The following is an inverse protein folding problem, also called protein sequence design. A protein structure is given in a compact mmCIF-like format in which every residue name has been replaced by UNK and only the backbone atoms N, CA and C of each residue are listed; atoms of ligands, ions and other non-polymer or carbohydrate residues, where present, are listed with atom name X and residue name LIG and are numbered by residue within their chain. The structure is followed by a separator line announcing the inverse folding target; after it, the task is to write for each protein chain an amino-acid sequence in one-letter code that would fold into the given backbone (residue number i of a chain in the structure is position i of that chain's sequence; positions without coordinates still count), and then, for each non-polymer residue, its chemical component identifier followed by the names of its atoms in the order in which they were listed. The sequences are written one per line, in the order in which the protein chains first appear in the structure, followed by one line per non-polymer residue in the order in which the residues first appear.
data_IF_493352258985
#
_entry.id   IF_493352258985
#
_cell.length_a   1.000
_cell.length_b   1.000
_cell.length_c   1.000
_cell.angle_alpha   90.00
_cell.angle_beta   90.00
_cell.angle_gamma   90.00
#
_symmetry.space_group_name_H-M   'P 1'
#
loop_
_entity.id
_entity.type
_entity.pdbx_description
1 polymer ?
#
# COMPACT_ATOMS: atom_id res chain seq x y z
N UNK A 1 3.64 0.85 -23.44
CA UNK A 1 3.06 1.95 -22.28
C UNK A 1 4.25 2.86 -22.21
N UNK A 2 4.37 4.49 -21.90
CA UNK A 2 5.66 4.94 -21.63
C UNK A 2 5.85 4.49 -20.77
N UNK A 3 7.46 4.17 -20.63
CA UNK A 3 8.46 4.14 -19.70
C UNK A 3 8.31 5.00 -18.25
N UNK A 4 8.07 6.26 -18.99
CA UNK A 4 8.29 7.04 -17.84
C UNK A 4 7.47 7.20 -16.61
N UNK A 5 6.44 6.65 -16.85
CA UNK A 5 5.22 6.48 -16.03
C UNK A 5 4.74 5.77 -15.15
N UNK A 6 5.94 4.42 -14.95
CA UNK A 6 6.27 3.80 -14.42
C UNK A 6 7.16 3.72 -13.40
N UNK A 7 7.58 2.70 -12.73
CA UNK A 7 9.19 2.82 -11.94
C UNK A 7 10.17 1.81 -12.35
N UNK A 8 10.67 1.84 -13.73
CA UNK A 8 11.43 0.36 -13.63
C UNK A 8 12.46 0.11 -12.66
N UNK A 9 13.16 -1.28 -12.63
CA UNK A 9 12.95 -2.30 -13.40
C UNK A 9 11.29 -2.98 -12.72
N UNK A 10 10.49 -3.06 -14.09
CA UNK A 10 9.82 -3.46 -13.31
C UNK A 10 9.24 -5.07 -12.97
N UNK A 11 8.87 -5.87 -11.80
CA UNK A 11 8.66 -7.46 -11.53
C UNK A 11 10.33 -7.66 -10.78
N UNK A 12 11.10 -6.48 -10.55
CA UNK A 12 12.29 -6.78 -10.20
C UNK A 12 12.07 -6.45 -8.47
N UNK A 13 13.10 -7.36 -7.47
CA UNK A 13 13.21 -6.98 -6.36
C UNK A 13 14.13 -5.60 -6.10
N UNK A 14 13.84 -4.56 -5.63
CA UNK A 14 14.23 -3.54 -5.79
C UNK A 14 14.62 -3.16 -3.33
N UNK A 15 15.61 -3.12 -2.92
CA UNK A 15 15.85 -3.28 -1.49
C UNK A 15 15.71 -1.84 -1.20
N UNK A 16 14.87 -1.48 -0.18
CA UNK A 16 14.53 -0.10 0.18
C UNK A 16 14.93 -0.45 1.98
N UNK A 17 14.75 -1.42 2.77
CA UNK A 17 15.56 -1.94 3.83
C UNK A 17 16.30 -3.23 4.47
N UNK A 18 16.97 -3.70 5.16
CA UNK A 18 16.89 -4.86 5.59
C UNK A 18 15.97 -6.22 5.12
N UNK A 19 15.96 -7.12 4.17
CA UNK A 19 14.62 -7.55 4.55
C UNK A 19 13.16 -7.64 3.77
N UNK A 20 13.38 -5.86 3.14
CA UNK A 20 12.33 -5.74 3.10
C UNK A 20 12.72 -4.91 0.96
N UNK A 21 12.00 -5.18 0.16
CA UNK A 21 12.00 -5.06 -1.16
C UNK A 21 10.69 -4.40 -1.62
N UNK A 22 10.56 -3.59 -2.47
CA UNK A 22 9.05 -3.44 -3.39
C UNK A 22 9.41 -3.78 -4.78
N UNK A 23 8.63 -4.13 -5.36
CA UNK A 23 8.55 -4.55 -6.32
C UNK A 23 7.24 -3.52 -7.09
N UNK A 24 7.80 -2.57 -8.01
CA UNK A 24 6.75 -1.51 -8.99
C UNK A 24 6.10 -2.55 -10.24
N UNK A 25 5.02 -3.01 -10.27
CA UNK A 25 4.45 -3.46 -11.17
C UNK A 25 3.81 -2.67 -13.10
N UNK A 26 3.22 -3.16 -13.85
CA UNK A 26 2.58 -2.34 -14.63
C UNK A 26 1.30 -1.33 -14.05
N UNK A 27 1.26 -0.67 -15.32
CA UNK A 27 -0.32 0.49 -14.81
C UNK A 27 -1.59 -0.61 -15.07
N UNK A 28 -2.37 -0.13 -13.53
CA UNK A 28 -3.68 -0.27 -13.75
C UNK A 28 -4.61 0.56 -14.32
N UNK A 29 -5.65 0.64 -14.74
CA UNK A 29 -6.47 1.62 -14.78
C UNK A 29 -8.02 1.24 -14.20
N UNK A 30 -8.15 2.52 -13.46
CA UNK A 30 -8.99 2.42 -12.52
C UNK A 30 -10.59 3.05 -12.96
N UNK A 31 -11.18 3.06 -13.05
CA UNK A 31 -12.41 3.53 -13.35
C UNK A 31 -13.31 4.71 -12.32
N UNK A 32 -12.69 6.22 -12.72
CA UNK A 32 -13.29 7.02 -12.33
C UNK A 32 -14.38 7.94 -13.07
N UNK A 33 -15.46 7.53 -12.95
CA UNK A 33 -16.77 8.09 -13.76
C UNK A 33 -17.12 7.81 -15.08
N UNK A 34 -16.81 8.76 -16.08
CA UNK A 34 -16.72 8.42 -17.20
C UNK A 34 -14.90 8.17 -18.04
N UNK A 35 -14.02 8.21 -16.72
CA UNK A 35 -12.74 8.34 -17.21
C UNK A 35 -12.48 6.95 -16.83
N UNK A 36 -10.71 6.49 -17.19
CA UNK A 36 -10.00 5.78 -16.75
C UNK A 36 -8.63 6.08 -16.55
N UNK A 37 -8.37 6.26 -15.05
CA UNK A 37 -7.15 6.95 -15.17
C UNK A 37 -5.85 6.38 -14.73
N UNK A 38 -5.19 6.14 -15.22
CA UNK A 38 -4.03 4.78 -14.88
C UNK A 38 -2.47 5.28 -13.98
N UNK A 39 -2.94 3.96 -13.41
CA UNK A 39 -2.06 3.61 -11.73
C UNK A 39 -0.92 3.48 -11.76
N UNK A 40 0.57 3.46 -11.74
CA UNK A 40 1.35 2.20 -11.67
C UNK A 40 0.85 1.52 -10.35
N UNK A 41 1.25 0.49 -10.21
CA UNK A 41 1.18 -0.64 -8.82
C UNK A 41 2.10 -0.70 -8.58
N UNK A 42 2.78 -1.11 -6.85
CA UNK A 42 3.76 -1.83 -6.35
C UNK A 42 3.02 -2.85 -5.34
N UNK A 43 4.02 -3.38 -4.95
CA UNK A 43 3.80 -4.40 -3.71
C UNK A 43 5.19 -3.62 -3.35
N UNK A 44 4.89 -4.37 -1.60
CA UNK A 44 5.89 -4.44 -0.50
C UNK A 44 6.48 -6.17 -0.58
N UNK A 45 7.65 -6.73 -0.13
CA UNK A 45 7.57 -7.78 0.54
C UNK A 45 8.66 -7.92 1.79
N UNK A 46 8.19 -8.34 2.58
CA UNK A 46 9.06 -8.10 4.02
C UNK A 46 9.63 -9.62 4.39
N UNK A 47 10.59 -10.16 4.34
CA UNK A 47 11.14 -11.39 4.96
C UNK A 47 10.98 -11.47 6.70
N UNK A 48 10.57 -12.28 6.87
CA UNK A 48 10.26 -12.34 8.88
C UNK A 48 11.72 -13.11 9.28
N UNK A 49 11.46 -13.38 10.63
CA UNK A 49 12.59 -13.61 11.17
C UNK A 49 12.50 -15.42 10.81
N UNK A 50 11.41 -16.04 10.89
CA UNK A 50 11.64 -17.26 10.53
C UNK A 50 11.99 -17.77 8.69
N UNK A 51 11.67 -16.49 7.94
CA UNK A 51 12.38 -16.55 6.64
C UNK A 51 11.52 -16.39 5.84
N UNK A 52 9.91 -16.84 6.14
CA UNK A 52 9.01 -16.53 5.51
C UNK A 52 8.63 -14.81 4.55
N UNK A 53 8.07 -15.03 3.73
CA UNK A 53 7.65 -13.65 3.43
C UNK A 53 6.26 -13.01 3.66
N UNK A 54 5.93 -12.36 4.19
CA UNK A 54 4.66 -11.21 4.24
C UNK A 54 4.99 -10.09 2.73
N UNK A 55 3.75 -10.49 2.01
CA UNK A 55 3.49 -9.43 1.14
C UNK A 55 2.49 -8.60 1.11
N UNK A 56 2.53 -7.42 0.68
CA UNK A 56 1.19 -6.39 0.71
C UNK A 56 1.12 -5.37 -0.33
N UNK A 57 -0.20 -5.26 -0.61
CA UNK A 57 -0.52 -5.13 -1.96
C UNK A 57 -0.27 -6.00 -3.49
N UNK A 58 -0.25 -7.02 -3.66
CA UNK A 58 0.17 -7.94 -4.62
C UNK A 58 -0.29 -7.68 -6.34
N UNK A 59 0.66 -7.07 -6.95
CA UNK A 59 0.43 -6.67 -8.17
C UNK A 59 0.31 -7.88 -9.12
N UNK A 60 0.17 -7.44 -9.99
CA UNK A 60 -0.08 -8.46 -11.72
C UNK A 60 0.67 -9.62 -11.66
N UNK A 61 0.42 -10.45 -11.60
CA UNK A 61 0.74 -11.76 -12.09
C UNK A 61 2.30 -11.93 -12.94
N UNK A 62 3.38 -12.52 -12.99
CA UNK A 62 4.15 -12.52 -13.79
C UNK A 62 5.11 -13.77 -13.23
N UNK A 63 5.29 -13.87 -14.58
CA UNK A 63 6.44 -15.28 -13.87
C UNK A 63 7.91 -14.98 -13.57
N UNK A 64 8.24 -14.05 -13.70
CA UNK A 64 9.82 -13.29 -13.32
C UNK A 64 9.28 -12.85 -12.09
N UNK A 65 8.81 -12.19 -11.75
CA UNK A 65 7.85 -11.64 -10.16
C UNK A 65 8.20 -12.81 -9.18
N UNK A 66 7.31 -13.68 -9.88
CA UNK A 66 7.15 -14.97 -8.90
C UNK A 66 8.23 -15.67 -9.01
N UNK A 67 9.19 -16.19 -9.97
CA UNK A 67 10.62 -16.62 -9.80
C UNK A 67 11.38 -15.75 -8.02
N UNK A 68 11.36 -14.38 -8.84
CA UNK A 68 12.26 -13.52 -8.30
C UNK A 68 11.50 -13.03 -6.41
N UNK A 69 10.36 -13.57 -6.33
CA UNK A 69 10.31 -13.78 -4.93
C UNK A 69 9.89 -15.14 -4.19
N UNK A 70 10.14 -16.12 -5.13
CA UNK A 70 10.47 -17.66 -4.76
C UNK A 70 11.92 -17.72 -4.35
N UNK A 71 12.77 -16.64 -4.52
CA UNK A 71 14.44 -16.50 -4.26
C UNK A 71 14.79 -15.55 -3.21
N UNK A 72 13.68 -15.09 -2.78
CA UNK A 72 14.07 -14.17 -1.43
C UNK A 72 13.19 -15.15 -0.14
N UNK A 73 12.19 -16.08 -0.83
CA UNK A 73 11.73 -16.87 0.52
C UNK A 73 10.34 -17.57 0.38
N UNK A 74 9.74 -18.31 1.48
CA UNK A 74 8.84 -18.84 1.30
C UNK A 74 7.65 -17.94 1.27
N UNK A 75 6.58 -17.62 0.73
CA UNK A 75 5.16 -16.91 0.71
C UNK A 75 4.34 -17.77 1.50
N UNK A 76 4.00 -16.87 2.89
CA UNK A 76 3.03 -16.66 4.12
C UNK A 76 1.89 -16.27 4.01
N UNK A 77 1.87 -15.29 3.92
CA UNK A 77 1.23 -13.51 4.44
C UNK A 77 0.78 -13.04 3.58
N UNK A 78 -0.24 -12.68 2.80
CA UNK A 78 -0.48 -12.03 1.62
C UNK A 78 -2.15 -11.27 2.00
N UNK A 79 -1.66 -9.76 1.77
CA UNK A 79 -1.97 -8.90 2.38
C UNK A 79 -2.96 -7.72 1.35
N UNK A 80 -4.42 -7.76 1.63
CA UNK A 80 -4.95 -7.06 0.78
C UNK A 80 -5.60 -5.68 1.84
N UNK A 81 -4.53 -4.24 1.60
CA UNK A 81 -4.65 -3.17 2.56
C UNK A 81 -5.54 -2.62 2.88
N UNK A 82 -6.16 -2.70 1.96
CA UNK A 82 -7.83 -1.20 1.38
C UNK A 82 -8.95 -2.00 0.46
N UNK A 83 -9.26 -1.56 0.56
CA UNK A 83 -10.32 -2.05 -0.74
C UNK A 83 -10.37 -1.67 -2.08
N UNK A 84 -9.41 -1.24 -2.41
CA UNK A 84 -8.65 -0.81 -3.92
C UNK A 84 -7.41 -1.46 -4.47
N UNK A 85 -7.02 -1.87 -3.33
CA UNK A 85 -5.48 -2.20 -3.59
C UNK A 85 -5.72 -4.15 -2.78
N UNK A 86 -6.58 -5.03 -4.05
CA UNK A 86 -6.95 -6.56 -3.49
C UNK A 86 -6.19 -6.91 -4.83
N UNK A 87 -6.94 -6.52 -6.31
CA UNK A 87 -6.96 -6.53 -7.19
C UNK A 87 -6.21 -8.25 -7.61
N UNK A 88 -4.68 -8.24 -7.34
CA UNK A 88 -4.62 -9.99 -7.79
C UNK A 88 -4.35 -11.05 -6.60
N UNK A 89 -5.17 -10.30 -5.81
CA UNK A 89 -5.44 -10.89 -4.27
C UNK A 89 -5.82 -12.87 -4.92
N UNK A 90 -6.44 -13.12 -5.48
CA UNK A 90 -6.74 -14.28 -5.41
C UNK A 90 -6.14 -14.86 -6.55
N UNK A 91 -5.10 -14.26 -7.45
CA UNK A 91 -4.00 -15.39 -8.41
C UNK A 91 -2.39 -15.15 -7.44
N UNK A 92 -2.63 -14.41 -6.49
CA UNK A 92 -1.73 -14.68 -5.67
C UNK A 92 -1.85 -16.04 -4.56
N UNK A 93 -2.80 -16.08 -4.44
CA UNK A 93 -3.49 -17.78 -2.86
C UNK A 93 -3.56 -18.49 -4.15
N UNK A 94 -3.98 -18.25 -5.69
CA UNK A 94 -3.91 -19.86 -6.38
C UNK A 94 -2.42 -19.81 -6.31
N UNK A 95 -1.09 -19.11 -6.44
CA UNK A 95 0.00 -19.36 -6.95
C UNK A 95 0.50 -20.15 -5.59
N UNK A 96 0.43 -19.17 -4.32
CA UNK A 96 0.71 -19.83 -3.13
C UNK A 96 -0.53 -20.57 -1.97
N UNK A 97 -0.68 -21.50 -2.34
CA UNK A 97 -2.40 -22.41 -1.96
C UNK A 97 -1.59 -22.28 -0.03
N UNK A 98 -1.02 -22.44 0.11
CA UNK A 98 -0.50 -22.59 2.19
C UNK A 98 -0.24 -21.31 2.49
N UNK A 99 -0.36 -19.83 1.68
CA UNK A 99 0.28 -18.84 1.94
C UNK A 99 -1.70 -18.50 2.77
N UNK A 100 -1.33 -17.49 3.58
CA UNK A 100 -2.87 -16.81 4.62
C UNK A 100 -3.20 -15.78 4.46
N UNK A 101 -4.55 -15.62 3.89
CA UNK A 101 -4.86 -14.27 3.50
C UNK A 101 -4.95 -13.30 4.03
N UNK A 102 -4.85 -12.11 4.12
CA UNK A 102 -5.28 -11.30 5.13
C UNK A 102 -5.92 -10.23 4.49
N UNK A 103 -7.23 -9.42 5.04
CA UNK A 103 -7.85 -8.59 3.96
C UNK A 103 -8.60 -7.56 4.83
N UNK A 104 -8.74 -6.27 4.84
CA UNK A 104 -9.34 -4.76 5.42
C UNK A 104 -11.24 -5.49 5.11
N UNK A 105 -11.46 -5.52 6.54
CA UNK A 105 -13.12 -5.89 7.11
C UNK A 105 -14.36 -5.76 5.67
N UNK A 106 -14.27 -4.36 5.01
CA UNK A 106 -14.58 -4.08 4.03
C UNK A 106 -15.33 -4.48 2.70
N UNK A 107 -13.41 -5.44 2.89
CA UNK A 107 -13.44 -6.44 1.19
C UNK A 107 -14.54 -7.90 1.50
N UNK A 108 -15.15 -7.86 2.48
CA UNK A 108 -16.54 -8.84 2.67
C UNK A 108 -17.16 -8.39 1.89
N UNK A 109 -17.65 -7.60 1.86
CA UNK A 109 -18.97 -7.24 0.57
C UNK A 109 -18.62 -6.16 -0.63
N UNK A 110 -17.51 -5.89 -0.09
CA UNK A 110 -17.10 -4.86 -1.74
C UNK A 110 -16.31 -5.12 -2.26
N UNK A 111 -15.58 -6.54 -2.57
CA UNK A 111 -15.00 -7.40 -3.40
C UNK A 111 -15.74 -7.68 -4.65
N UNK A 112 -15.00 -6.64 -5.60
CA UNK A 112 -15.80 -7.46 -7.11
C UNK A 112 -15.12 -8.59 -7.64
N UNK A 113 -13.84 -8.79 -7.24
CA UNK A 113 -13.27 -10.19 -7.24
C UNK A 113 -13.13 -11.10 -6.28
N UNK A 114 -13.71 -12.02 -6.41
CA UNK A 114 -13.68 -12.45 -4.83
C UNK A 114 -12.19 -13.43 -4.57
N UNK A 115 -12.24 -13.20 -3.35
CA UNK A 115 -11.03 -14.22 -3.04
C UNK A 115 -11.46 -14.44 -1.55
N UNK A 116 -10.19 -15.73 -1.52
CA UNK A 116 -10.21 -16.03 0.12
C UNK A 116 -10.28 -15.05 1.09
N UNK A 117 -10.82 -14.95 2.35
CA UNK A 117 -10.30 -14.53 3.14
C UNK A 117 -10.60 -15.03 4.67
N UNK A 118 -8.98 -15.16 4.57
CA UNK A 118 -8.50 -16.47 6.56
C UNK A 118 -8.80 -15.69 7.47
N UNK A 119 -8.12 -13.85 7.56
CA UNK A 119 -7.88 -13.31 8.42
C UNK A 119 -8.51 -12.16 8.49
N UNK A 120 -9.80 -11.49 8.79
CA UNK A 120 -10.00 -10.28 8.78
C UNK A 120 -9.04 -8.83 9.43
N UNK A 121 -8.33 -7.91 8.89
CA UNK A 121 -7.84 -7.06 9.96
C UNK A 121 -8.58 -6.24 10.40
N UNK A 122 -9.40 -6.48 11.32
CA UNK A 122 -10.12 -6.04 12.95
C UNK A 122 -9.18 -5.80 13.68
N UNK A 123 -9.96 -4.53 14.65
CA UNK A 123 -9.04 -4.10 15.82
C UNK A 123 -9.19 -5.56 17.28
N UNK A 124 -8.81 -5.51 17.66
CA UNK A 124 -8.39 -6.67 18.76
C UNK A 124 -7.63 -8.22 18.19
N UNK A 125 -7.81 -8.09 16.78
CA UNK A 125 -6.84 -9.66 15.83
C UNK A 125 -5.75 -9.73 16.41
N UNK A 126 -5.29 -10.75 16.10
CA UNK A 126 -3.73 -11.18 17.06
C UNK A 126 -3.61 -11.73 15.46
N UNK A 127 -2.53 -11.32 14.90
CA UNK A 127 -1.47 -12.34 13.59
C UNK A 127 -0.23 -12.47 14.05
N UNK A 128 0.34 -13.66 13.58
CA UNK A 128 1.23 -14.48 12.98
C UNK A 128 2.48 -13.40 13.18
N UNK A 129 2.43 -12.57 12.69
CA UNK A 129 3.93 -12.23 12.15
C UNK A 129 3.97 -10.22 13.08
N UNK A 130 2.83 -10.15 14.26
CA UNK A 130 3.12 -8.86 15.00
C UNK A 130 3.97 -8.82 15.76
N UNK A 131 4.87 -9.68 16.02
CA UNK A 131 6.03 -9.77 17.05
C UNK A 131 7.18 -8.58 16.45
N UNK A 132 7.07 -8.52 14.65
CA UNK A 132 7.85 -8.15 14.49
C UNK A 132 7.60 -7.07 13.12
N UNK A 133 6.37 -7.15 12.45
CA UNK A 133 5.54 -5.78 12.16
C UNK A 133 3.99 -5.00 13.10
N UNK A 134 4.45 -3.92 13.71
CA UNK A 134 3.00 -3.35 14.00
C UNK A 134 1.91 -2.67 13.07
N UNK A 135 1.12 -3.33 13.05
CA UNK A 135 -0.01 -2.58 12.79
C UNK A 135 -1.51 -1.81 13.26
N UNK A 136 -1.93 -1.35 11.82
CA UNK A 136 -2.86 -0.31 12.67
C UNK A 136 -4.51 0.01 11.53
N UNK A 137 -5.43 -0.16 11.91
CA UNK A 137 -6.64 -0.20 10.89
C UNK A 137 -7.15 1.52 11.07
N UNK A 138 -7.32 1.85 9.78
CA UNK A 138 -7.44 3.89 9.86
C UNK A 138 -8.84 3.36 9.08
N UNK A 139 -9.95 3.54 10.39
CA UNK A 139 -11.38 3.22 9.56
C UNK A 139 -12.01 4.02 8.61
N UNK A 140 -12.35 3.86 7.58
CA UNK A 140 -13.39 4.66 6.73
C UNK A 140 -14.73 4.30 6.33
N UNK A 141 -15.84 5.07 5.40
CA UNK A 141 -16.62 4.33 5.30
C UNK A 141 -16.99 3.51 4.30
N UNK A 142 -16.13 4.02 2.91
CA UNK A 142 -16.17 2.90 1.70
C UNK A 142 -15.33 2.72 1.81
N UNK A 143 -13.86 3.28 1.75
CA UNK A 143 -12.36 2.50 2.01
C UNK A 143 -11.86 2.39 3.85
N UNK A 144 -11.40 1.71 3.94
CA UNK A 144 -10.47 1.47 5.38
C UNK A 144 -8.96 0.89 4.91
N UNK A 145 -8.20 1.21 5.40
CA UNK A 145 -6.80 1.33 5.09
C UNK A 145 -5.80 0.95 6.53
N UNK A 146 -5.57 -0.54 6.48
CA UNK A 146 -4.15 -1.47 7.30
C UNK A 146 -3.42 -0.43 6.80
N UNK A 147 -2.37 0.07 8.11
CA UNK A 147 -1.24 0.25 8.30
C UNK A 147 -0.07 -0.79 8.77
N UNK A 148 0.93 -0.68 7.99
CA UNK A 148 1.61 -1.40 8.77
C UNK A 148 3.40 -0.67 9.06
N UNK A 149 4.27 -0.96 10.65
CA UNK A 149 5.15 -0.83 10.74
C UNK A 149 6.12 -1.78 10.70
N UNK A 150 7.54 -1.79 10.47
CA UNK A 150 8.62 -2.81 10.55
C UNK A 150 9.49 -1.93 11.65
N UNK A 151 9.24 -2.15 12.47
CA UNK A 151 10.32 -1.94 13.67
C UNK A 151 11.61 -1.74 13.71
N UNK A 152 12.37 -2.43 13.24
CA UNK A 152 13.76 -3.10 12.86
C UNK A 152 14.44 -2.29 11.70
N UNK A 153 13.30 -2.28 10.73
CA UNK A 153 13.64 -1.31 9.74
C UNK A 153 13.34 0.16 9.75
N UNK A 154 12.88 0.59 10.77
CA UNK A 154 11.80 1.87 11.09
C UNK A 154 11.30 2.77 9.43
N UNK A 155 10.32 1.56 9.46
CA UNK A 155 9.54 1.79 7.82
C UNK A 155 8.40 1.59 7.80
N UNK A 156 7.34 2.28 7.43
CA UNK A 156 5.98 2.30 7.58
C UNK A 156 5.71 1.88 6.19
N UNK A 157 4.69 1.14 5.91
CA UNK A 157 4.02 0.51 5.00
C UNK A 157 2.74 1.28 4.92
N UNK A 158 2.24 1.78 3.56
CA UNK A 158 0.84 2.05 3.72
C UNK A 158 0.56 1.90 1.95
N UNK A 159 -0.94 2.38 1.53
CA UNK A 159 -1.10 2.82 0.27
C UNK A 159 -1.53 4.06 -0.29
N UNK A 160 -3.18 4.61 0.26
CA UNK A 160 -3.74 5.82 -0.60
C UNK A 160 -3.98 6.78 0.44
N UNK A 161 -3.50 6.26 1.76
CA UNK A 161 -3.41 7.38 2.97
C UNK A 161 -2.25 8.52 2.48
N UNK A 162 -1.37 7.70 1.61
CA UNK A 162 -0.28 8.69 0.90
C UNK A 162 -0.35 8.47 -0.69
N UNK A 163 -0.90 9.38 -1.50
CA UNK A 163 -0.04 9.35 -2.92
C UNK A 163 0.61 10.53 -3.30
N UNK A 164 1.98 10.09 -3.64
CA UNK A 164 2.65 10.48 -4.22
C UNK A 164 3.63 10.81 -5.59
N UNK A 165 2.71 11.09 -6.47
CA UNK A 165 3.00 11.13 -7.74
C UNK A 165 4.40 12.90 -8.36
N UNK A 166 5.41 12.03 -8.92
CA UNK A 166 6.50 13.07 -9.62
C UNK A 166 5.70 13.59 -10.66
N UNK A 167 5.75 15.30 -10.40
CA UNK A 167 5.13 15.49 -11.71
C UNK A 167 5.80 15.33 -13.36
N UNK A 168 7.23 15.02 -13.07
CA UNK A 168 8.21 14.54 -13.78
C UNK A 168 7.60 13.36 -14.74
N UNK A 169 6.91 12.35 -14.25
CA UNK A 169 6.39 11.10 -14.71
C UNK A 169 4.83 11.22 -15.28
N UNK A 170 4.48 12.04 -14.85
CA UNK A 170 3.08 12.37 -15.71
C UNK A 170 3.00 12.73 -16.97
N UNK A 171 2.44 11.98 -18.12
CA UNK A 171 2.25 12.54 -19.44
C UNK A 171 1.62 13.62 -19.44
N UNK A 172 0.62 13.14 -18.99
CA UNK A 172 -0.62 14.60 -19.13
C UNK A 172 0.02 15.41 -18.69
N UNK A 173 -0.76 17.12 -18.83
CA UNK A 173 -0.36 18.14 -17.83
C UNK A 173 -1.81 18.15 -17.20
N UNK A 174 -2.68 18.18 -18.17
CA UNK A 174 -4.28 17.59 -17.26
C UNK A 174 -4.02 16.75 -15.87
N UNK A 175 -4.06 15.82 -16.23
CA UNK A 175 -3.56 14.71 -14.77
C UNK A 175 -2.54 15.41 -13.65
N UNK A 176 -1.39 16.03 -14.25
CA UNK A 176 -0.63 16.44 -13.39
C UNK A 176 -1.56 17.90 -12.65
N UNK A 177 -2.40 18.44 -12.82
CA UNK A 177 -2.54 19.52 -12.79
C UNK A 177 -4.05 18.90 -12.09
N UNK A 178 -4.55 17.91 -11.88
CA UNK A 178 -5.89 17.07 -11.37
C UNK A 178 -4.85 16.97 -10.10
N UNK A 179 -4.08 16.02 -9.96
CA UNK A 179 -3.35 15.21 -9.00
C UNK A 179 -3.12 16.57 -8.35
N UNK A 180 -2.77 17.59 -8.48
CA UNK A 180 -2.18 19.03 -7.65
C UNK A 180 -3.04 19.56 -6.83
N UNK A 181 -4.37 19.09 -7.40
CA UNK A 181 -5.35 19.88 -6.78
C UNK A 181 -6.43 18.88 -5.62
N UNK A 182 -6.48 17.60 -5.86
CA UNK A 182 -6.80 16.54 -5.14
C UNK A 182 -5.19 16.06 -4.10
N UNK A 183 -4.17 17.09 -4.31
CA UNK A 183 -2.91 16.44 -2.99
C UNK A 183 -2.60 15.13 -3.07
N UNK A 184 -2.72 14.61 -4.49
CA UNK A 184 -1.33 13.34 -4.95
C UNK A 184 -0.28 13.70 -5.58
N UNK A 185 0.12 14.89 -5.63
CA UNK A 185 1.39 15.49 -6.10
C UNK A 185 2.64 15.50 -4.71
N UNK A 186 3.66 15.22 -5.73
CA UNK A 186 4.86 15.01 -5.03
C UNK A 186 5.04 16.53 -5.16
N UNK A 187 6.26 17.50 -4.08
CA UNK A 187 6.19 17.10 -2.98
C UNK A 187 5.77 17.10 -1.86
N UNK A 188 4.73 17.36 -2.12
CA UNK A 188 3.59 18.22 -1.37
C UNK A 188 2.53 16.49 -1.01
N UNK A 189 2.18 15.31 -1.51
CA UNK A 189 1.92 14.25 -1.60
C UNK A 189 0.99 13.67 -0.55
N UNK A 190 -0.82 13.68 -0.33
CA UNK A 190 -1.19 13.46 0.38
C UNK A 190 -2.48 12.35 -0.07
N UNK A 191 -3.52 11.75 1.06
CA UNK A 191 -4.72 11.01 0.73
C UNK A 191 -5.07 11.99 -0.38
N UNK A 192 -5.65 11.53 -1.54
CA UNK A 192 -6.80 12.56 -2.64
C UNK A 192 -7.67 12.64 -1.82
N UNK A 193 -8.75 14.22 -2.57
CA UNK A 193 -9.76 14.72 -1.63
C UNK A 193 -11.05 13.43 -1.65
N UNK A 194 -10.94 12.83 -2.68
CA UNK A 194 -11.94 11.72 -2.71
C UNK A 194 -12.35 10.84 -1.34
N UNK A 195 -10.60 10.42 -1.50
CA UNK A 195 -10.47 9.37 -0.15
C UNK A 195 -10.56 10.19 1.37
N UNK A 196 -10.16 11.63 1.22
CA UNK A 196 -10.56 11.82 2.43
C UNK A 196 -11.67 11.94 3.22
N UNK A 197 -12.64 12.01 2.27
CA UNK A 197 -14.34 11.67 2.21
C UNK A 197 -14.71 10.44 3.05
N UNK A 198 -13.84 9.36 2.19
CA UNK A 198 -14.23 8.49 3.62
C UNK A 198 -13.92 8.49 4.68
N UNK A 199 -12.84 9.15 5.22
CA UNK A 199 -12.57 9.36 6.62
C UNK A 199 -13.11 10.17 7.52
N UNK A 200 -13.43 11.26 6.78
CA UNK A 200 -14.20 12.56 7.59
C UNK A 200 -14.97 11.74 8.60
N UNK A 201 -16.11 11.49 8.25
CA UNK A 201 -17.27 10.97 9.29
C UNK A 201 -16.49 10.54 10.73
N UNK A 202 -15.18 9.42 10.52
CA UNK A 202 -14.70 9.12 11.63
C UNK A 202 -13.55 9.50 12.19
N UNK A 203 -13.28 10.58 11.95
CA UNK A 203 -12.57 11.65 11.71
C UNK A 203 -11.60 11.54 13.27
N UNK A 204 -12.25 11.31 14.62
CA UNK A 204 -11.52 11.04 15.68
C UNK A 204 -10.73 10.06 15.69
N UNK A 205 -11.43 8.94 15.35
CA UNK A 205 -10.74 7.34 14.97
C UNK A 205 -9.42 7.71 14.17
N UNK A 206 -9.95 8.30 13.31
CA UNK A 206 -8.48 8.48 12.24
C UNK A 206 -7.55 9.54 12.68
N UNK A 207 -7.64 10.41 12.73
CA UNK A 207 -7.11 11.06 14.07
C UNK A 207 -5.65 10.59 14.77
N UNK A 208 -6.53 10.16 15.91
CA UNK A 208 -5.94 8.75 16.73
C UNK A 208 -5.04 8.00 15.91
N UNK A 209 -5.51 7.27 15.42
CA UNK A 209 -4.92 5.97 14.79
C UNK A 209 -3.31 7.02 13.97
N UNK A 210 -3.83 7.67 13.16
CA UNK A 210 -2.84 8.83 12.30
C UNK A 210 -1.67 9.27 12.76
N UNK A 211 -2.00 9.98 14.07
CA UNK A 211 -0.99 10.40 15.47
C UNK A 211 -0.21 9.17 15.76
N UNK A 212 -0.61 7.46 15.94
CA UNK A 212 0.24 6.54 16.56
C UNK A 212 0.87 6.14 15.14
N UNK A 213 0.68 6.24 13.90
CA UNK A 213 1.27 6.33 12.52
C UNK A 213 2.41 7.19 12.71
N UNK A 214 1.89 8.43 13.46
CA UNK A 214 3.51 9.68 13.26
C UNK A 214 4.45 8.86 14.36
N UNK A 215 3.62 8.49 15.51
CA UNK A 215 4.37 8.43 16.57
C UNK A 215 5.43 6.78 16.49
N UNK A 216 5.19 6.15 15.64
CA UNK A 216 6.53 5.01 15.21
C UNK A 216 7.48 5.74 15.22
N UNK A 217 7.59 6.92 14.91
CA UNK A 217 8.97 7.47 14.54
C UNK A 217 9.43 6.87 13.48
N UNK A 218 8.97 6.26 12.23
CA UNK A 218 9.51 5.80 11.31
C UNK A 218 10.38 6.81 10.41
N UNK A 219 11.81 6.18 9.47
CA UNK A 219 12.56 6.84 8.74
C UNK A 219 12.13 6.65 7.37
N UNK A 220 11.60 5.54 6.88
CA UNK A 220 10.63 5.47 5.82
C UNK A 220 9.67 5.21 5.58
N UNK A 221 8.87 5.63 4.90
CA UNK A 221 7.70 5.16 3.97
C UNK A 221 7.56 5.04 2.69
N UNK A 222 7.09 3.76 2.46
CA UNK A 222 6.29 3.27 1.60
C UNK A 222 4.73 3.76 1.39
N UNK A 223 4.64 4.04 -0.55
CA UNK A 223 3.49 3.66 -0.43
C UNK A 223 3.60 3.14 -1.87
N UNK A 224 2.33 2.55 -2.61
CA UNK A 224 2.02 1.86 -3.53
C UNK A 224 2.12 2.82 -5.09
N UNK A 225 1.61 4.23 -4.61
CA UNK A 225 2.21 5.24 -5.93
C UNK A 225 2.31 6.25 -5.30
N UNK A 226 3.52 6.38 -6.58
CA UNK A 226 4.53 7.66 -6.36
C UNK A 226 5.66 7.57 -6.29
N UNK A 227 6.61 8.13 -5.68
CA UNK A 227 7.68 8.25 -4.89
C UNK A 227 7.73 7.88 -3.35
N UNK A 228 8.68 7.18 -3.05
CA UNK A 228 8.79 6.34 -1.47
C UNK A 228 9.52 7.89 -0.89
N UNK A 229 9.46 8.03 0.68
CA UNK A 229 10.31 8.27 1.42
C UNK A 229 11.33 7.96 2.23
N UNK A 230 12.33 8.26 1.60
CA UNK A 230 13.07 7.53 1.82
C UNK A 230 14.27 7.53 3.06
N UNK A 231 13.62 8.55 3.72
CA UNK A 231 14.23 9.35 4.74
C UNK A 231 13.49 10.51 5.34
N UNK A 232 13.03 11.14 6.85
CA UNK A 232 12.30 11.59 7.56
C UNK A 232 11.43 11.32 7.97
N UNK A 233 11.16 10.34 7.84
CA UNK A 233 9.64 9.26 7.56
C UNK A 233 8.46 10.69 8.28
N UNK A 234 8.67 10.04 9.44
CA UNK A 234 8.05 10.72 11.03
C UNK A 234 7.04 12.35 10.20
N UNK A 235 8.53 13.01 9.76
CA UNK A 235 8.18 14.34 9.67
C UNK A 235 7.42 14.59 8.00
N UNK A 236 7.63 13.55 6.91
CA UNK A 236 6.35 13.50 5.84
C UNK A 236 5.36 13.42 5.95
N UNK A 237 5.11 11.95 7.55
CA UNK A 237 3.89 11.44 7.87
C UNK A 237 3.03 12.66 8.68
N UNK A 238 3.69 13.67 9.11
CA UNK A 238 3.03 14.87 10.05
C UNK A 238 2.43 15.81 8.69
N UNK A 239 3.33 16.28 7.76
CA UNK A 239 3.37 16.68 6.86
C UNK A 239 1.55 16.05 6.26
N UNK A 240 2.33 15.05 5.62
CA UNK A 240 1.24 14.18 4.54
C UNK A 240 -0.23 13.97 5.64
N UNK A 241 -0.66 13.45 7.09
CA UNK A 241 -1.89 13.75 7.65
C UNK A 241 -2.06 15.05 7.98
N UNK A 242 -1.60 16.12 7.60
CA UNK A 242 -1.76 17.52 8.34
C UNK A 242 -3.29 17.91 7.81
N UNK A 243 -4.28 16.99 7.36
CA UNK A 243 -5.38 17.14 6.99
C UNK A 243 -6.39 16.44 7.74
N UNK A 244 -6.04 15.14 8.21
CA UNK A 244 -6.54 14.71 9.43
C UNK A 244 -6.05 14.88 11.41
N UNK A 245 -4.92 15.24 11.05
CA UNK A 245 -4.44 15.59 12.29
C UNK A 245 -4.49 17.00 12.81
#
# INVERSE_FOLDING_TARGET
MDPKETYSPLNCPKPVAEGIWIFDGLMIRMDLGPFKIPFPTRMTVVRLGDGTLWIHSPIAPDEDLFSAVDALGSVRHVIAPNSIHYWYMADWLERYPGARSYAVPDLATTAKRPFRIDHPLMDGARFAWESEIDWILVPGTKVSEAVFHVPSARTVILVDLIENFEAAKLSSPLMRFMLKLVGGLDPNGMAPLDLRMTFRPKRKQVRERLQRVVDWQPEKVIMAHGRIYDRDGAQELRRAFRWAI
#
